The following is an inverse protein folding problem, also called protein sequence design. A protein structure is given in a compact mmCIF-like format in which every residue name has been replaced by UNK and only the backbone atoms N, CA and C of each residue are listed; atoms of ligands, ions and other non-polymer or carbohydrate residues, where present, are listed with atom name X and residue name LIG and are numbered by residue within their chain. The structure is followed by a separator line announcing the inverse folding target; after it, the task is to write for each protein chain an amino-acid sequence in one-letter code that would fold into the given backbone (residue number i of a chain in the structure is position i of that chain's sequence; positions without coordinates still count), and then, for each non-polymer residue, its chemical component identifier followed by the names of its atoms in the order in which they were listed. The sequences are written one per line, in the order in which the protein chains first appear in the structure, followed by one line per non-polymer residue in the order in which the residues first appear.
data_IF_948367570458
#
_entry.id   IF_948367570458
#
_cell.length_a   1.000
_cell.length_b   1.000
_cell.length_c   1.000
_cell.angle_alpha   90.00
_cell.angle_beta   90.00
_cell.angle_gamma   90.00
#
_symmetry.space_group_name_H-M   'P 1'
#
loop_
_entity.id
_entity.type
_entity.pdbx_description
1 polymer ?
#
# COMPACT_ATOMS: atom_id res chain seq x y z
N UNK A 1 -6.68 -11.95 -7.27
CA UNK A 1 -6.90 -11.87 -5.81
C UNK A 1 -8.41 -12.72 -5.63
N UNK A 2 -9.44 -12.14 -5.84
CA UNK A 2 -10.83 -12.86 -5.23
C UNK A 2 -10.35 -14.71 -5.92
N UNK A 3 -9.96 -15.37 -6.46
CA UNK A 3 -10.18 -16.57 -6.52
C UNK A 3 -9.33 -17.04 -5.76
N UNK A 4 -7.67 -16.37 -5.41
CA UNK A 4 -7.07 -16.84 -4.51
C UNK A 4 -7.35 -17.04 -3.30
N UNK A 5 -8.72 -16.09 -2.80
CA UNK A 5 -8.90 -15.67 -1.33
C UNK A 5 -10.23 -16.59 -1.39
N UNK A 6 -10.82 -17.50 -2.33
CA UNK A 6 -11.95 -18.27 -2.07
C UNK A 6 -10.99 -19.77 -2.18
N UNK A 7 -10.15 -19.39 -2.17
CA UNK A 7 -9.05 -20.74 -2.12
C UNK A 7 -8.47 -21.21 -0.69
N UNK A 8 -7.98 -19.82 0.07
CA UNK A 8 -7.43 -20.01 1.17
C UNK A 8 -8.20 -20.99 2.25
N UNK A 9 -7.53 -21.36 2.99
CA UNK A 9 -8.02 -22.24 4.36
C UNK A 9 -8.74 -21.27 5.58
N UNK A 10 -8.38 -20.24 5.51
CA UNK A 10 -8.77 -19.17 6.93
C UNK A 10 -8.42 -17.90 5.82
N UNK A 11 -9.42 -17.09 6.86
CA UNK A 11 -9.60 -15.59 6.42
C UNK A 11 -8.56 -15.17 6.48
N UNK A 12 -7.42 -15.31 7.88
CA UNK A 12 -6.51 -14.60 7.90
C UNK A 12 -5.38 -14.78 6.78
N UNK A 13 -5.22 -15.96 6.29
CA UNK A 13 -4.80 -16.33 4.20
C UNK A 13 -5.44 -15.17 3.64
N UNK A 14 -6.34 -15.50 3.56
CA UNK A 14 -7.58 -14.53 2.56
C UNK A 14 -6.96 -13.07 2.43
N UNK A 15 -6.84 -12.68 3.59
CA UNK A 15 -6.98 -10.99 3.48
C UNK A 15 -5.24 -10.91 3.28
N UNK A 16 -4.17 -12.23 3.43
CA UNK A 16 -3.21 -11.79 2.90
C UNK A 16 -2.91 -11.38 1.65
N UNK A 17 -3.56 -12.04 0.56
CA UNK A 17 -3.84 -11.38 -0.56
C UNK A 17 -4.39 -10.16 -0.75
N UNK A 18 -5.37 -9.69 0.12
CA UNK A 18 -5.44 -8.30 -0.10
C UNK A 18 -4.51 -7.14 0.58
N UNK A 19 -3.68 -7.62 1.60
CA UNK A 19 -2.78 -6.82 2.01
C UNK A 19 -1.78 -6.87 0.64
N UNK A 20 -1.71 -8.00 0.70
CA UNK A 20 -0.41 -8.12 -1.00
C UNK A 20 -1.21 -6.87 -2.34
N UNK A 21 -2.54 -7.35 -2.79
CA UNK A 21 -2.84 -6.28 -3.61
C UNK A 21 -2.83 -4.59 -3.24
N UNK A 22 -2.85 -4.24 -1.95
CA UNK A 22 -2.92 -3.08 -1.70
C UNK A 22 -1.79 -2.45 -2.15
N UNK A 23 -0.63 -2.61 -0.85
CA UNK A 23 0.72 -2.68 -1.14
C UNK A 23 1.54 -2.20 -3.20
N UNK A 24 0.64 -3.23 -3.89
CA UNK A 24 1.14 -3.35 -5.03
C UNK A 24 0.50 -1.66 -5.65
N UNK A 25 -0.64 -1.23 -4.88
CA UNK A 25 -1.52 -0.89 -5.31
C UNK A 25 -0.43 0.75 -4.90
N UNK A 26 -0.07 1.11 -3.76
CA UNK A 26 0.68 1.98 -3.47
C UNK A 26 1.78 2.10 -4.34
N UNK A 27 2.30 0.98 -4.65
CA UNK A 27 3.71 1.01 -5.63
C UNK A 27 3.70 1.59 -6.83
N UNK A 28 2.18 1.14 -7.01
CA UNK A 28 2.12 1.87 -8.66
C UNK A 28 1.34 3.00 -8.69
N UNK A 29 1.02 3.50 -7.54
CA UNK A 29 0.70 4.72 -7.14
C UNK A 29 2.11 5.52 -7.10
N UNK A 30 3.05 5.30 -6.58
CA UNK A 30 4.25 5.72 -6.60
C UNK A 30 5.11 5.89 -7.97
N UNK A 31 4.80 5.05 -8.72
CA UNK A 31 5.49 4.57 -10.34
C UNK A 31 4.74 6.28 -10.89
N UNK A 32 3.83 5.73 -10.91
CA UNK A 32 3.06 7.52 -11.52
C UNK A 32 3.15 8.63 -10.66
N UNK A 33 3.62 8.28 -9.69
CA UNK A 33 3.73 9.78 -9.14
C UNK A 33 5.38 10.39 -9.79
N UNK A 34 6.55 9.02 -9.78
CA UNK A 34 7.68 9.26 -10.60
C UNK A 34 7.46 10.08 -11.67
N UNK A 35 6.47 9.73 -12.81
CA UNK A 35 6.38 10.12 -13.86
C UNK A 35 5.86 11.12 -14.26
N UNK A 36 4.96 11.26 -13.61
CA UNK A 36 3.69 12.58 -13.25
C UNK A 36 4.87 13.83 -12.70
N UNK A 37 5.95 13.61 -12.08
CA UNK A 37 7.08 14.45 -11.48
C UNK A 37 8.10 14.77 -12.78
N UNK A 38 8.05 13.54 -13.19
CA UNK A 38 9.60 13.80 -14.12
C UNK A 38 9.47 14.15 -15.59
N UNK A 39 8.02 13.97 -15.97
CA UNK A 39 7.92 14.08 -17.46
C UNK A 39 6.73 15.37 -17.34
N UNK A 40 5.63 15.37 -16.71
CA UNK A 40 5.09 16.43 -16.77
C UNK A 40 4.43 17.41 -15.95
N UNK A 41 5.32 17.64 -14.92
CA UNK A 41 5.52 18.34 -13.92
C UNK A 41 4.35 18.34 -13.13
N UNK A 42 3.40 17.37 -13.04
CA UNK A 42 2.28 17.68 -12.18
C UNK A 42 1.78 17.88 -10.45
N UNK A 43 3.01 17.61 -10.03
CA UNK A 43 3.05 17.49 -8.77
C UNK A 43 4.03 18.60 -7.97
N UNK A 44 2.38 18.79 -7.16
CA UNK A 44 3.25 20.38 -6.68
C UNK A 44 4.21 20.05 -5.54
N UNK A 45 4.65 21.25 -4.43
CA UNK A 45 5.10 21.02 -3.55
C UNK A 45 4.64 20.57 -1.94
N UNK A 46 5.10 19.61 -2.19
CA UNK A 46 3.98 19.22 -0.35
C UNK A 46 3.45 17.91 -1.06
N UNK A 47 3.22 17.77 -2.11
CA UNK A 47 2.14 16.83 -2.58
C UNK A 47 2.77 14.81 -2.55
N UNK A 48 3.91 14.72 -2.44
CA UNK A 48 5.05 14.35 -2.27
C UNK A 48 4.51 13.50 -0.78
N UNK A 49 5.03 14.49 0.02
CA UNK A 49 4.69 14.17 1.71
C UNK A 49 2.94 13.95 2.11
N UNK A 50 2.27 14.53 1.20
CA UNK A 50 0.99 14.35 1.21
C UNK A 50 0.23 13.43 1.56
N UNK A 51 0.63 12.40 0.05
CA UNK A 51 0.54 11.00 -0.88
C UNK A 51 1.37 10.02 0.43
N UNK A 52 2.57 10.66 0.86
CA UNK A 52 3.49 9.67 2.12
C UNK A 52 2.34 9.25 3.37
N UNK A 53 1.52 10.60 3.82
CA UNK A 53 1.04 10.46 4.79
C UNK A 53 -0.26 10.07 4.75
N UNK A 54 -1.07 10.04 3.70
CA UNK A 54 -2.45 9.76 3.05
C UNK A 54 -2.11 7.78 3.14
N UNK A 55 -1.24 7.60 2.49
CA UNK A 55 -0.59 5.56 2.65
C UNK A 55 -0.66 5.74 4.07
N UNK A 56 0.93 6.23 4.68
CA UNK A 56 0.55 6.12 6.42
C UNK A 56 -0.59 6.49 6.80
N UNK A 57 -2.20 6.71 6.61
CA UNK A 57 -3.32 7.04 7.30
C UNK A 57 -3.96 5.98 7.28
N UNK A 58 -4.12 4.96 6.35
CA UNK A 58 -5.14 3.68 5.76
C UNK A 58 -4.34 2.83 6.28
N UNK A 59 -3.39 2.69 6.86
CA UNK A 59 -2.71 1.40 7.14
C UNK A 59 -3.58 0.78 8.60
N UNK A 60 -3.72 -0.49 8.56
CA UNK A 60 -4.96 -0.86 9.45
C UNK A 60 -4.28 -0.66 10.98
N UNK A 61 -3.14 -1.24 11.21
CA UNK A 61 -2.55 -0.54 12.12
C UNK A 61 -2.71 0.96 13.41
N UNK A 62 -2.98 1.90 12.29
CA UNK A 62 -3.27 3.22 12.52
C UNK A 62 -5.00 3.13 12.59
N UNK A 63 -5.52 2.59 11.87
CA UNK A 63 -7.07 2.70 11.55
C UNK A 63 -7.70 1.66 12.89
N UNK A 64 -6.95 0.83 13.59
CA UNK A 64 -7.37 -0.29 14.55
C UNK A 64 -6.96 0.66 15.66
N UNK A 65 -5.85 0.94 15.85
CA UNK A 65 -5.29 2.15 17.10
C UNK A 65 -6.37 2.93 17.36
N UNK A 66 -6.86 3.58 16.21
CA UNK A 66 -8.05 4.90 16.42
C UNK A 66 -9.47 4.16 16.62
N UNK A 67 -9.64 3.23 15.85
CA UNK A 67 -10.96 2.60 16.22
C UNK A 67 -11.02 1.78 17.66
N UNK A 68 -10.42 1.18 17.95
CA UNK A 68 -10.27 0.24 19.06
C UNK A 68 -8.97 0.41 20.16
N UNK A 69 -8.01 1.20 19.92
CA UNK A 69 -6.95 1.64 20.83
C UNK A 69 -5.85 0.14 20.74
N UNK A 70 -6.32 -1.02 20.39
CA UNK A 70 -5.09 -2.80 20.04
C UNK A 70 -4.99 -2.81 18.73
N UNK A 71 -4.27 -3.58 18.35
CA UNK A 71 -3.69 -3.57 16.78
C UNK A 71 -3.48 -5.45 16.63
N UNK A 72 -4.29 -5.75 15.88
CA UNK A 72 -4.50 -7.68 15.49
C UNK A 72 -4.21 -7.95 13.93
N UNK A 73 -3.09 -7.95 13.72
CA UNK A 73 -2.58 -8.34 12.81
C UNK A 73 -3.12 -9.24 11.89
N UNK A 74 -3.68 -10.54 12.20
CA UNK A 74 -4.14 -11.44 11.91
C UNK A 74 -5.75 -11.33 11.44
N UNK A 75 -6.13 -9.73 11.18
CA UNK A 75 -7.13 -9.13 10.66
C UNK A 75 -7.03 -8.12 9.40
N UNK A 76 -5.65 -7.76 9.38
CA UNK A 76 -5.73 -6.55 8.49
C UNK A 76 -5.93 -7.04 6.96
N UNK A 77 -6.40 -6.35 6.21
CA UNK A 77 -6.58 -5.91 4.93
C UNK A 77 -5.95 -5.05 4.14
N UNK A 78 -5.27 -3.61 4.66
CA UNK A 78 -4.73 -3.41 4.03
C UNK A 78 -2.94 -3.28 4.31
N UNK A 79 -2.42 -3.69 5.35
CA UNK A 79 -1.54 -3.83 5.98
C UNK A 79 -1.29 -2.49 6.83
N UNK A 80 0.38 -3.22 7.40
CA UNK A 80 0.83 -1.61 7.95
C UNK A 80 0.77 -0.56 7.55
N UNK A 81 0.66 0.62 8.31
CA UNK A 81 1.32 2.20 7.53
C UNK A 81 2.30 2.00 7.36
N UNK A 82 3.66 1.77 7.80
CA UNK A 82 4.98 1.55 7.57
C UNK A 82 5.16 0.60 6.06
N UNK A 83 4.20 -0.68 5.98
CA UNK A 83 4.39 -1.35 4.53
C UNK A 83 3.81 -0.21 3.17
N UNK A 84 2.52 0.28 3.47
CA UNK A 84 2.39 1.20 2.96
C UNK A 84 2.73 2.12 2.53
N UNK A 85 3.53 2.85 3.06
CA UNK A 85 4.84 3.89 3.01
C UNK A 85 6.04 3.23 2.14
N UNK A 86 6.36 2.20 2.39
CA UNK A 86 7.35 1.77 1.78
C UNK A 86 7.56 1.48 0.50
N UNK A 87 5.91 0.66 0.37
CA UNK A 87 5.58 0.45 -1.10
C UNK A 87 5.84 1.63 -2.49
N UNK A 88 4.66 2.58 -0.99
CA UNK A 88 4.68 3.76 -2.23
C UNK A 88 5.90 4.43 -2.90
N UNK A 89 6.75 5.07 -1.57
CA UNK A 89 7.89 4.93 -1.78
C UNK A 89 9.08 3.92 -2.94
N UNK A 90 9.06 3.04 -2.71
CA UNK A 90 9.36 2.32 -4.04
C UNK A 90 9.54 2.38 -4.97
N UNK A 91 7.75 2.75 -5.27
CA UNK A 91 7.92 3.23 -6.84
C UNK A 91 8.29 4.50 -7.32
N UNK A 92 7.81 5.46 -6.38
CA UNK A 92 8.64 6.97 -6.40
C UNK A 92 9.79 6.41 -6.52
N UNK A 93 10.52 6.24 -6.24
CA UNK A 93 12.12 5.85 -6.51
C UNK A 93 12.97 5.04 -7.53
N UNK A 94 11.69 4.14 -8.13
CA UNK A 94 12.04 3.17 -9.13
C UNK A 94 12.05 3.67 -10.30
N UNK A 95 10.37 4.41 -10.36
CA UNK A 95 10.01 4.77 -11.38
C UNK A 95 9.64 3.12 -12.68
N UNK A 96 9.79 2.18 -12.10
CA UNK A 96 9.71 0.97 -12.78
C UNK A 96 8.40 0.47 -12.53
N UNK A 97 7.38 -0.20 -13.13
CA UNK A 97 5.80 -0.95 -12.10
C UNK A 97 7.00 -2.32 -11.90
N UNK A 98 7.89 -3.41 -12.73
CA UNK A 98 8.11 -4.46 -12.31
C UNK A 98 8.83 -4.51 -11.21
N UNK A 99 9.34 -3.07 -10.29
CA UNK A 99 9.48 -3.43 -9.00
C UNK A 99 8.30 -3.04 -8.19
N UNK A 100 7.02 -3.27 -8.57
CA UNK A 100 5.65 -3.59 -8.08
C UNK A 100 5.31 -5.20 -7.31
N UNK A 101 5.82 -5.91 -7.51
CA UNK A 101 5.70 -7.33 -7.45
C UNK A 101 5.14 -7.75 -6.21
N UNK A 102 4.39 -8.19 -5.55
CA UNK A 102 4.08 -8.43 -4.40
C UNK A 102 3.36 -9.66 -4.24
N UNK A 103 2.22 -9.81 -5.11
CA UNK A 103 1.48 -11.16 -5.52
C UNK A 103 2.68 -12.46 -5.67
N UNK A 104 3.25 -13.07 -5.06
CA UNK A 104 3.58 -14.71 -5.22
C UNK A 104 2.90 -15.95 -5.12
#
# INVERSE_FOLDING_TARGET
VHSAQQRSGSRAEANQYSVALELQADCLAGVWAYHAHHERQLLEPGDVEEGLAAAAAIGDDRLQRRATGTVQPESWTHGSSAQRVAWLRRGMESGDPDACETLR
#
